data_IF_479956165736
#
_entry.id   IF_479956165736
#
_cell.length_a   1.000
_cell.length_b   1.000
_cell.length_c   1.000
_cell.angle_alpha   90.00
_cell.angle_beta   90.00
_cell.angle_gamma   90.00
#
_symmetry.space_group_name_H-M   'P 1'
#
loop_
_entity.id
_entity.type
_entity.pdbx_description
1 polymer ?
#
# COMPACT_ATOMS: atom_id res chain seq x y z
N UNK A 1 -8.75 5.80 -13.68
CA UNK A 1 -8.09 6.39 -12.49
C UNK A 1 -8.03 5.64 -11.14
N UNK A 2 -9.61 5.42 -11.02
CA UNK A 2 -10.20 4.77 -9.80
C UNK A 2 -9.72 3.26 -9.41
N UNK A 3 -9.89 2.38 -10.86
CA UNK A 3 -9.60 1.37 -11.11
C UNK A 3 -8.09 1.16 -11.11
N UNK A 4 -7.60 2.06 -11.53
CA UNK A 4 -5.69 1.85 -11.09
C UNK A 4 -5.09 2.36 -9.65
N UNK A 5 -6.07 2.79 -8.83
CA UNK A 5 -5.84 2.77 -7.55
C UNK A 5 -5.55 1.48 -6.88
N UNK A 6 -6.58 0.91 -7.34
CA UNK A 6 -6.61 -0.99 -6.83
C UNK A 6 -5.56 -1.72 -7.29
N UNK A 7 -4.42 -1.42 -8.10
CA UNK A 7 -3.24 -1.36 -8.85
C UNK A 7 -2.16 -1.49 -8.27
N UNK A 8 -2.31 0.09 -7.48
CA UNK A 8 -1.07 0.58 -6.50
C UNK A 8 -1.16 0.60 -5.45
N UNK A 9 -2.71 0.17 -4.91
CA UNK A 9 -3.27 0.12 -3.24
C UNK A 9 -2.34 -1.29 -3.29
N UNK A 10 -2.88 -2.48 -4.13
CA UNK A 10 -2.08 -3.86 -3.96
C UNK A 10 -0.90 -4.14 -4.38
N UNK A 11 -0.31 -3.11 -4.98
CA UNK A 11 1.25 -3.02 -4.80
C UNK A 11 2.07 -2.87 -3.91
N UNK A 12 1.54 -1.15 -3.15
CA UNK A 12 1.85 -0.68 -2.10
C UNK A 12 2.40 -2.11 -0.97
N UNK A 13 1.19 -2.41 -0.62
CA UNK A 13 0.98 -3.84 0.60
C UNK A 13 1.75 -5.06 0.27
N UNK A 14 1.35 -5.47 -0.97
CA UNK A 14 2.35 -6.63 -1.53
C UNK A 14 4.05 -6.57 -1.79
N UNK A 15 4.42 -5.88 -1.83
CA UNK A 15 5.88 -5.26 -1.96
C UNK A 15 6.22 -5.27 -0.87
N UNK A 16 5.72 -5.03 0.08
CA UNK A 16 6.20 -4.82 1.58
C UNK A 16 5.54 -6.12 2.57
N UNK A 17 4.99 -6.45 2.14
CA UNK A 17 4.41 -7.86 2.63
C UNK A 17 5.25 -8.88 2.25
N UNK A 18 5.97 -9.19 1.10
CA UNK A 18 6.93 -10.34 0.20
C UNK A 18 8.18 -10.03 0.65
N UNK A 19 8.86 -8.49 0.69
CA UNK A 19 10.49 -7.62 1.07
C UNK A 19 10.41 -7.10 2.33
N UNK A 20 10.17 -6.68 3.17
CA UNK A 20 10.40 -6.62 4.73
C UNK A 20 11.19 -7.26 5.67
N UNK A 21 11.13 -8.46 5.03
CA UNK A 21 12.17 -9.43 5.97
C UNK A 21 13.30 -9.33 5.33
N UNK A 22 13.54 -9.41 4.18
CA UNK A 22 14.74 -8.89 3.54
C UNK A 22 15.77 -7.87 3.81
N UNK A 23 14.69 -6.70 4.03
CA UNK A 23 14.88 -5.29 4.12
C UNK A 23 15.53 -5.19 5.27
N UNK A 24 15.20 -5.43 6.67
CA UNK A 24 15.03 -5.69 7.74
C UNK A 24 16.48 -6.46 8.06
N UNK A 25 16.61 -7.95 7.29
CA UNK A 25 18.01 -8.62 7.57
C UNK A 25 19.18 -7.54 7.55
N UNK A 26 19.18 -6.95 6.12
CA UNK A 26 20.21 -6.03 5.81
C UNK A 26 20.57 -4.56 6.06
N UNK A 27 19.41 -4.60 7.17
CA UNK A 27 19.26 -3.70 8.54
C UNK A 27 20.04 -4.21 9.60
N UNK A 28 20.42 -5.41 9.65
CA UNK A 28 20.96 -6.46 11.08
C UNK A 28 19.90 -6.71 12.16
N UNK A 29 18.67 -6.73 11.45
CA UNK A 29 17.81 -7.68 12.64
C UNK A 29 17.53 -8.77 12.76
N UNK A 30 17.79 -9.19 14.24
CA UNK A 30 18.17 -10.79 14.40
C UNK A 30 16.58 -11.56 14.05
N UNK A 31 15.79 -11.16 14.34
CA UNK A 31 14.14 -11.49 14.27
C UNK A 31 13.01 -10.99 13.33
N UNK A 32 13.44 -10.78 11.80
CA UNK A 32 12.73 -10.20 11.16
C UNK A 32 10.81 -10.40 11.17
N UNK A 33 10.84 -11.29 11.50
CA UNK A 33 9.12 -12.58 11.83
C UNK A 33 8.39 -11.62 12.19
N UNK A 34 8.92 -10.55 13.52
CA UNK A 34 8.40 -9.83 14.17
C UNK A 34 7.52 -8.60 13.55
N UNK A 35 7.76 -8.11 12.12
CA UNK A 35 7.06 -6.89 11.49
C UNK A 35 6.51 -7.96 10.94
N UNK A 36 6.21 -8.83 10.69
CA UNK A 36 4.60 -9.29 10.08
C UNK A 36 3.54 -9.34 11.23
N UNK A 37 4.19 -9.73 12.32
CA UNK A 37 2.67 -9.64 13.47
C UNK A 37 2.54 -7.89 13.52
N UNK A 38 3.23 -7.00 13.65
CA UNK A 38 3.08 -5.49 13.61
C UNK A 38 2.63 -5.24 13.01
N UNK A 39 2.69 -5.68 11.27
CA UNK A 39 1.77 -5.45 10.06
C UNK A 39 0.02 -6.13 10.26
N UNK A 40 0.34 -7.35 10.70
CA UNK A 40 -1.04 -7.48 11.21
C UNK A 40 -1.89 -6.88 12.52
N UNK A 41 -1.32 -6.55 13.13
CA UNK A 41 -1.97 -5.53 14.31
C UNK A 41 -2.08 -4.01 13.38
N UNK A 42 -1.14 -3.67 12.93
CA UNK A 42 -1.24 -2.72 11.95
C UNK A 42 -2.84 -2.36 11.25
N UNK A 43 -3.06 -3.56 10.57
CA UNK A 43 -4.07 -4.00 9.28
C UNK A 43 -5.33 -4.33 10.26
N UNK A 44 -5.18 -5.04 11.41
CA UNK A 44 -6.94 -4.79 12.44
C UNK A 44 -6.89 -3.63 12.79
N UNK A 45 -6.27 -2.81 13.46
CA UNK A 45 -6.80 -1.70 14.10
C UNK A 45 -6.87 -0.42 13.12
N UNK A 46 -6.32 -0.54 11.69
CA UNK A 46 -6.54 0.07 10.52
C UNK A 46 -8.42 0.15 9.77
N UNK A 47 -8.36 -1.35 10.18
CA UNK A 47 -9.69 -1.24 9.59
C UNK A 47 -10.96 -1.14 10.60
N UNK A 48 -10.66 -1.41 11.65
CA UNK A 48 -11.51 -0.64 12.25
C UNK A 48 -11.83 0.89 12.84
N UNK A 49 -10.39 1.56 12.93
CA UNK A 49 -10.52 2.79 13.18
C UNK A 49 -10.72 3.54 11.70
N UNK A 50 -10.90 3.22 10.20
CA UNK A 50 -11.44 3.51 9.10
C UNK A 50 -12.72 3.85 8.93
N UNK A 51 -13.56 2.37 9.46
CA UNK A 51 -14.78 2.41 9.66
C UNK A 51 -15.42 3.25 10.66
N UNK A 52 -14.55 3.47 11.52
CA UNK A 52 -15.31 4.09 12.55
C UNK A 52 -15.39 5.72 12.06
N UNK A 53 -14.12 6.16 11.19
CA UNK A 53 -13.78 7.29 10.76
C UNK A 53 -14.81 7.67 9.87
N UNK A 54 -14.95 6.76 8.58
CA UNK A 54 -16.07 7.15 8.18
C UNK A 54 -17.59 7.13 8.41
N UNK A 55 -17.85 6.97 9.71
CA UNK A 55 -19.10 6.75 10.01
C UNK A 55 -19.11 8.46 10.76
N UNK A 56 -18.02 8.76 11.21
CA UNK A 56 -18.05 9.95 11.58
C UNK A 56 -17.87 11.18 10.75
N UNK A 57 -18.32 10.65 9.10
CA UNK A 57 -18.16 11.56 8.17
C UNK A 57 -17.10 11.93 7.14
N UNK A 58 -15.91 11.10 7.25
CA UNK A 58 -14.65 11.17 6.46
C UNK A 58 -14.56 10.35 5.21
N UNK A 59 -14.79 11.28 4.33
CA UNK A 59 -14.82 10.61 2.62
C UNK A 59 -13.88 9.85 2.57
N UNK A 60 -14.40 8.72 1.91
CA UNK A 60 -13.37 7.53 1.52
C UNK A 60 -12.58 8.17 0.87
N UNK A 61 -12.47 9.20 -0.28
CA UNK A 61 -11.51 9.73 -1.36
C UNK A 61 -10.46 10.14 -0.68
N UNK A 62 -10.41 11.05 0.57
CA UNK A 62 -9.31 11.86 1.74
C UNK A 62 -8.76 10.71 2.44
N UNK A 63 -9.24 9.34 2.73
CA UNK A 63 -8.05 8.19 3.11
C UNK A 63 -7.08 7.50 2.23
N UNK A 64 -8.19 7.50 1.07
CA UNK A 64 -7.39 6.91 -0.22
C UNK A 64 -5.97 7.92 -0.83
N UNK A 65 -5.96 9.00 -0.10
CA UNK A 65 -5.14 10.53 -0.27
C UNK A 65 -4.27 9.84 0.80
N UNK A 66 -4.77 9.99 2.03
CA UNK A 66 -3.83 10.44 3.25
C UNK A 66 -3.14 9.03 3.60
N UNK A 67 -3.94 8.05 3.57
CA UNK A 67 -3.09 6.63 3.57
C UNK A 67 -1.64 6.64 3.20
N UNK A 68 -1.78 6.33 1.96
CA UNK A 68 -0.41 6.22 0.72
C UNK A 68 0.41 7.30 0.71
N UNK A 69 -0.47 8.66 1.79
CA UNK A 69 1.14 9.51 1.50
C UNK A 69 1.27 8.89 2.94
N UNK A 70 0.95 8.41 4.35
CA UNK A 70 0.95 8.09 5.66
C UNK A 70 2.79 7.32 4.86
N UNK A 71 2.12 6.07 3.94
CA UNK A 71 2.61 4.88 3.69
C UNK A 71 4.25 5.11 2.89
N UNK A 72 3.97 6.30 1.86
CA UNK A 72 5.09 6.86 1.47
C UNK A 72 5.92 7.66 2.40
N UNK A 73 5.85 8.21 3.56
CA UNK A 73 6.78 8.52 4.48
C UNK A 73 7.24 8.00 5.39
N UNK A 74 6.97 6.36 5.63
CA UNK A 74 7.27 5.46 6.20
C UNK A 74 8.03 4.65 5.76
N UNK A 75 7.80 4.11 3.96
CA UNK A 75 8.70 3.86 3.17
C UNK A 75 10.00 4.92 3.18
N UNK A 76 9.89 6.23 3.19
CA UNK A 76 11.19 6.73 2.93
C UNK A 76 11.97 7.15 4.19
N UNK A 77 11.34 7.28 5.40
CA UNK A 77 11.89 6.63 7.21
C UNK A 77 12.94 5.33 6.72
N UNK A 78 11.91 3.85 6.46
CA UNK A 78 13.18 3.21 6.43
C UNK A 78 14.11 2.77 5.26
N UNK A 79 14.11 3.91 4.35
CA UNK A 79 15.45 3.76 3.23
C UNK A 79 16.33 4.50 3.45
N UNK A 80 15.83 5.69 4.58
CA UNK A 80 16.98 6.76 4.97
C UNK A 80 17.61 6.46 6.48
N UNK A 81 16.85 5.97 7.47
CA UNK A 81 17.50 5.10 8.29
C UNK A 81 17.91 4.15 8.80
N UNK A 82 17.70 3.20 7.86
CA UNK A 82 18.30 1.83 7.71
C UNK A 82 18.58 1.18 9.34
N UNK A 83 17.83 1.33 9.82
CA UNK A 83 18.01 1.21 10.95
C UNK A 83 16.90 -0.13 11.78
N UNK A 84 17.12 -1.17 12.09
CA UNK A 84 16.42 -2.41 12.51
C UNK A 84 14.81 -1.89 13.11
N UNK A 85 14.40 -0.80 14.05
CA UNK A 85 13.62 -0.73 14.68
C UNK A 85 12.78 0.27 13.94
N UNK A 86 12.98 0.87 13.00
CA UNK A 86 12.05 1.73 11.95
C UNK A 86 11.48 1.03 11.39
N UNK A 87 12.14 -0.21 10.81
CA UNK A 87 11.09 -1.65 9.84
C UNK A 87 10.24 -2.26 10.77
N UNK A 88 10.31 -2.62 12.29
CA UNK A 88 9.32 -2.66 13.03
C UNK A 88 8.25 -1.61 13.15
N UNK A 89 8.66 -0.31 12.97
CA UNK A 89 8.08 0.76 13.00
C UNK A 89 7.03 0.62 12.38
N UNK A 90 7.59 0.85 10.51
CA UNK A 90 7.17 0.00 9.33
C UNK A 90 6.24 -0.37 9.24
N UNK A 91 6.42 -1.96 9.43
CA UNK A 91 5.67 -2.94 9.85
C UNK A 91 4.11 -2.49 10.79
N UNK A 92 4.21 -2.51 11.68
CA UNK A 92 2.94 -1.32 12.06
C UNK A 92 2.20 -0.57 10.95
N UNK A 93 3.65 1.08 10.54
CA UNK A 93 2.55 2.08 9.99
C UNK A 93 1.77 1.42 8.42
N UNK A 94 2.88 0.60 7.85
CA UNK A 94 2.52 0.63 6.82
C UNK A 94 1.65 -0.62 6.77
N UNK A 95 1.01 -1.47 7.70
CA UNK A 95 -0.02 -2.88 7.94
C UNK A 95 -1.05 -1.76 8.15
N UNK A 96 -1.11 -0.36 8.81
CA UNK A 96 -2.34 0.63 8.62
C UNK A 96 -2.70 1.16 7.60
N UNK A 97 -1.62 1.99 7.02
CA UNK A 97 -1.90 2.64 6.25
C UNK A 97 -1.51 2.26 4.81
N UNK A 98 -1.03 1.12 4.41
CA UNK A 98 -1.07 0.07 2.95
C UNK A 98 -1.79 -0.86 2.95
N UNK A 99 -2.28 -1.32 3.91
CA UNK A 99 -3.03 -2.26 3.87
C UNK A 99 -4.28 -2.54 4.60
N UNK A 100 -4.51 -1.35 5.93
CA UNK A 100 -5.88 -1.52 6.42
C UNK A 100 -6.85 -1.10 5.95
N UNK A 101 -7.78 -1.40 4.85
CA UNK A 101 -8.53 -0.99 4.16
C UNK A 101 -8.35 -0.46 2.79
N UNK A 102 -7.52 0.06 2.03
CA UNK A 102 -7.34 1.05 1.64
C UNK A 102 -7.75 0.27 -0.28
N UNK A 103 -7.62 -1.08 -0.36
CA UNK A 103 -8.29 -1.55 -1.14
C UNK A 103 -9.49 -1.61 -1.40
N UNK A 104 -10.16 -1.94 0.07
CA UNK A 104 -11.94 -1.98 0.07
C UNK A 104 -12.11 -0.85 -0.13
N UNK A 105 -11.15 0.31 -0.05
CA UNK A 105 -12.01 1.53 -0.28
C UNK A 105 -11.84 2.14 -1.54
N UNK A 106 -11.14 1.58 -2.53
CA UNK A 106 -10.53 2.11 -4.15
C UNK A 106 -11.84 0.96 -4.78
N UNK A 107 -12.38 -0.23 -3.89
CA UNK A 107 -13.33 -0.57 -4.61
C UNK A 107 -14.66 -0.25 -4.39
N UNK A 108 -14.88 0.41 -3.03
CA UNK A 108 -15.61 0.92 -2.88
C UNK A 108 -16.36 2.15 -3.52
N UNK A 109 -15.25 3.39 -3.69
CA UNK A 109 -15.29 4.33 -4.34
C UNK A 109 -15.87 4.10 -5.86
N UNK A 110 -15.02 2.82 -6.31
CA UNK A 110 -15.22 3.03 -7.51
C UNK A 110 -16.69 2.56 -7.87
N UNK A 111 -17.29 1.55 -7.26
CA UNK A 111 -18.61 0.86 -7.02
C UNK A 111 -19.76 2.47 -7.02
N UNK A 112 -19.42 2.96 -6.29
CA UNK A 112 -19.99 4.88 -6.33
C UNK A 112 -20.07 5.47 -7.40
N UNK A 113 -18.81 5.24 -8.57
CA UNK A 113 -19.50 6.02 -9.84
C UNK A 113 -19.32 5.29 -10.44
N UNK A 114 -19.91 3.77 -10.45
CA UNK A 114 -20.39 2.84 -11.23
C UNK A 114 -22.12 2.25 -10.84
N UNK A 115 -23.46 3.05 -10.23
CA UNK A 115 -24.21 2.69 -10.00
C UNK A 115 -24.87 1.51 -10.42
N UNK A 116 -24.75 1.61 -11.58
CA UNK A 116 -25.44 0.59 -12.19
C UNK A 116 -24.68 -0.49 -12.62
N UNK A 117 -23.54 -0.75 -12.82
CA UNK A 117 -22.86 -1.55 -13.03
C UNK A 117 -21.36 -2.30 -11.38
N UNK A 118 -22.17 -2.09 -10.83
CA UNK A 118 -21.21 -2.08 -9.37
C UNK A 118 -20.35 -2.99 -9.20
N UNK A 119 -21.11 -4.31 -10.25
CA UNK A 119 -20.48 -5.89 -9.74
C UNK A 119 -19.23 -5.83 -11.18
N UNK A 120 -19.71 -4.73 -11.93
CA UNK A 120 -18.10 -5.11 -13.15
C UNK A 120 -17.09 -3.75 -12.84
N UNK A 121 -17.66 -2.94 -11.93
CA UNK A 121 -16.98 -1.75 -11.41
C UNK A 121 -15.70 -2.48 -9.94
N UNK A 122 -16.49 -2.92 -9.56
CA UNK A 122 -15.26 -4.01 -8.55
C UNK A 122 -15.04 -5.24 -9.25
N UNK A 123 -14.86 -6.00 -10.19
CA UNK A 123 -14.44 -6.80 -10.80
C UNK A 123 -13.49 -6.36 -12.00
N UNK A 124 -13.55 -5.39 -12.26
CA UNK A 124 -12.11 -4.48 -12.48
C UNK A 124 -11.06 -4.34 -12.23
N UNK A 125 -11.42 -3.57 -10.41
CA UNK A 125 -10.62 -2.95 -9.75
C UNK A 125 -9.92 -4.57 -9.33
N UNK A 126 -10.67 -5.54 -8.76
CA UNK A 126 -9.67 -6.82 -8.21
C UNK A 126 -8.96 -7.22 -9.28
N UNK A 127 -9.64 -7.38 -11.09
CA UNK A 127 -8.54 -7.55 -12.06
C UNK A 127 -7.07 -7.06 -11.80
N UNK A 128 -7.46 -5.36 -11.49
CA UNK A 128 -6.08 -4.80 -11.97
C UNK A 128 -5.19 -4.44 -10.46
N UNK A 129 -5.96 -5.41 -9.22
CA UNK A 129 -5.22 -5.55 -7.98
C UNK A 129 -4.21 -6.96 -8.37
N UNK A 130 -5.34 -8.16 -9.14
CA UNK A 130 -4.17 -9.39 -9.38
C UNK A 130 -3.16 -9.12 -10.42
N UNK A 131 -3.18 -8.38 -11.57
CA UNK A 131 -2.34 -7.88 -12.29
C UNK A 131 -1.18 -7.35 -11.48
N UNK A 132 -1.49 -6.21 -10.52
CA UNK A 132 -0.39 -5.58 -9.78
C UNK A 132 0.49 -6.72 -8.86
N UNK A 133 -0.09 -7.67 -8.24
CA UNK A 133 0.55 -8.57 -7.89
C UNK A 133 1.33 -9.72 -8.61
N UNK A 134 0.80 -9.59 -9.96
CA UNK A 134 1.63 -10.90 -10.65
C UNK A 134 2.91 -9.84 -11.40
N UNK A 135 2.59 -8.50 -11.75
CA UNK A 135 3.76 -7.72 -12.38
C UNK A 135 4.83 -7.05 -11.65
N UNK A 136 4.19 -6.63 -10.36
CA UNK A 136 4.98 -6.11 -9.63
C UNK A 136 5.86 -7.15 -8.74
N UNK A 137 5.48 -7.84 -8.57
CA UNK A 137 6.18 -9.07 -7.81
C UNK A 137 7.23 -9.91 -8.48
N UNK A 138 7.15 -10.20 -10.28
CA UNK A 138 7.74 -10.12 -11.11
C UNK A 138 9.06 -9.55 -11.05
N UNK A 139 8.46 -8.54 -10.97
CA UNK A 139 9.34 -6.94 -11.03
C UNK A 139 10.68 -7.17 -9.82
N UNK A 140 10.18 -7.36 -8.78
CA UNK A 140 11.04 -7.37 -7.50
C UNK A 140 11.37 -8.55 -7.08
N UNK A 141 11.00 -10.07 -7.73
CA UNK A 141 11.81 -10.87 -8.44
C UNK A 141 13.27 -10.76 -8.87
N UNK A 142 12.69 -10.02 -10.08
CA UNK A 142 13.69 -9.66 -10.67
C UNK A 142 14.79 -8.75 -10.05
N UNK A 143 14.70 -7.68 -9.73
CA UNK A 143 15.52 -6.81 -9.02
C UNK A 143 16.41 -7.26 -7.83
N UNK A 144 15.90 -8.73 -7.25
CA UNK A 144 16.10 -9.22 -5.96
C UNK A 144 17.66 -9.99 -6.59
N UNK A 145 17.04 -10.90 -8.26
CA UNK A 145 17.98 -11.10 -8.63
C UNK A 145 18.94 -10.69 -9.14
N UNK A 146 19.21 -9.39 -9.97
CA UNK A 146 20.18 -8.45 -10.49
C UNK A 146 20.82 -7.79 -9.31
N UNK A 147 20.09 -7.43 -8.44
CA UNK A 147 20.58 -6.32 -7.15
C UNK A 147 21.19 -6.37 -6.00
N UNK A 148 21.50 -7.60 -5.87
CA UNK A 148 22.21 -8.58 -4.87
C UNK A 148 21.89 -7.67 -3.57
N UNK A 149 23.08 -7.31 -2.72
CA UNK A 149 22.64 -6.91 -1.54
C UNK A 149 22.14 -5.52 -1.51
N UNK A 150 21.91 -4.37 -2.57
CA UNK A 150 21.43 -3.59 -2.65
C UNK A 150 19.17 -3.80 -2.79
N UNK A 151 19.37 -5.06 -2.83
CA UNK A 151 17.80 -5.39 -3.84
C UNK A 151 16.76 -4.81 -2.74
N UNK A 152 17.02 -4.97 -1.88
CA UNK A 152 15.65 -4.92 -0.82
C UNK A 152 15.56 -3.13 -0.72
N UNK A 153 16.77 -2.82 -0.69
CA UNK A 153 16.61 -0.86 -0.92
C UNK A 153 16.24 -0.54 -2.33
N UNK A 154 16.12 -1.13 -3.21
CA UNK A 154 15.73 -0.62 -5.02
C UNK A 154 14.69 -0.92 -5.02
N UNK A 155 13.78 -2.21 -4.34
CA UNK A 155 12.30 -3.08 -4.23
C UNK A 155 11.63 -1.42 -3.35
N UNK A 156 11.96 -0.98 -2.54
CA UNK A 156 11.59 -0.04 -1.47
C UNK A 156 11.47 1.43 -2.17
N UNK A 157 12.66 1.91 -2.97
CA UNK A 157 12.00 2.74 -3.72
C UNK A 157 10.95 2.62 -5.16
N UNK A 158 11.00 1.39 -5.47
CA UNK A 158 10.00 0.73 -6.14
C UNK A 158 8.51 0.86 -5.53
N UNK A 159 8.89 0.79 -4.40
CA UNK A 159 7.44 0.52 -3.27
C UNK A 159 7.08 2.04 -3.28
N UNK A 160 7.91 3.21 -2.95
CA UNK A 160 7.19 4.27 -3.02
C UNK A 160 7.04 5.36 -4.18
N UNK A 161 7.78 4.72 -5.19
CA UNK A 161 7.36 5.35 -6.63
C UNK A 161 5.79 4.95 -6.98
N UNK A 162 5.26 3.56 -6.72
CA UNK A 162 4.37 3.10 -7.19
C UNK A 162 3.47 3.47 -6.12
N UNK A 163 3.83 4.00 -4.66
CA UNK A 163 2.71 5.06 -3.88
C UNK A 163 2.47 6.15 -4.25
N UNK A 164 3.20 6.68 -4.75
CA UNK A 164 3.43 7.66 -5.11
C UNK A 164 2.67 8.07 -6.25
N UNK A 165 2.52 7.61 -7.68
CA UNK A 165 1.32 7.06 -8.23
C UNK A 165 0.38 7.06 -7.98
N UNK A 166 -0.28 6.28 -6.65
CA UNK A 166 -1.42 5.92 -6.20
C UNK A 166 -2.16 7.46 -5.75
N UNK A 167 -1.04 8.14 -5.02
CA UNK A 167 -1.61 9.18 -4.13
C UNK A 167 -2.15 10.47 -5.48
N UNK A 168 -1.71 10.44 -6.66
CA UNK A 168 -1.53 11.14 -7.65
C UNK A 168 -2.89 11.11 -8.40
N UNK A 169 -3.23 9.57 -8.69
CA UNK A 169 -4.26 8.96 -9.27
C UNK A 169 -5.19 9.43 -8.31
N UNK A 170 -5.40 8.74 -6.84
CA UNK A 170 -6.57 9.81 -5.81
C UNK A 170 -6.62 10.93 -5.90
N UNK A 171 -5.89 11.76 -5.95
CA UNK A 171 -5.97 13.21 -5.94
C UNK A 171 -6.81 13.39 -7.71
N UNK A 172 -6.44 13.02 -8.49
CA UNK A 172 -7.14 13.09 -10.06
C UNK A 172 -8.67 13.03 -10.07
N UNK A 173 -8.86 11.73 -8.94
CA UNK A 173 -10.00 11.09 -8.67
C UNK A 173 -10.89 12.26 -7.61
N UNK A 174 -10.34 12.90 -7.14
CA UNK A 174 -10.89 13.40 -6.00
C UNK A 174 -11.36 15.12 -7.06
N UNK A 175 -10.38 15.64 -7.78
CA UNK A 175 -10.77 16.74 -8.42
C UNK A 175 -11.70 16.77 -9.10
N UNK A 176 -12.01 15.77 -10.22
CA UNK A 176 -13.42 15.29 -11.31
C UNK A 176 -14.37 14.73 -10.38
N UNK A 177 -14.50 14.34 -9.13
CA UNK A 177 -15.71 13.82 -8.10
C UNK A 177 -16.20 15.06 -8.53
N UNK A 178 -16.09 16.33 -7.82
CA UNK A 178 -16.15 17.96 -7.43
C UNK A 178 -16.71 18.29 -9.23
N UNK A 179 -16.66 17.97 -10.21
CA UNK A 179 -17.22 18.84 -11.44
C UNK A 179 -18.46 18.07 -11.53
#
# INVERSE_FOLDING_TARGET
AAILIGFTSSSTFMLWLNCNQELARSYGMADPSKIQSLYALGTATAILATAAFIKKGLKEINVLILYPLISTIMLALCYFIQAPFICLVGGFVIGYAGAGGVLQLAVSTTAEFFPENKGTATSLVMIASSIANYTILSLAGYITKVGGSSAPRMILLLNMAVTIIGILLALFVKKNRNK
#
